data_IF_897195305443
#
_entry.id   IF_897195305443
#
_cell.length_a   1.000
_cell.length_b   1.000
_cell.length_c   1.000
_cell.angle_alpha   90.00
_cell.angle_beta   90.00
_cell.angle_gamma   90.00
#
_symmetry.space_group_name_H-M   'P 1'
#
loop_
_entity.id
_entity.type
_entity.pdbx_description
1 polymer ?
#
# COMPACT_ATOMS: atom_id res chain seq x y z
N UNK A 1 -13.89 -1.15 6.71
CA UNK A 1 -13.38 -1.61 5.61
C UNK A 1 -13.61 -3.23 4.52
N UNK A 2 -13.69 -3.09 4.05
CA UNK A 2 -13.49 -4.25 3.00
C UNK A 2 -13.01 -4.76 1.98
N UNK A 3 -12.56 -6.03 1.63
CA UNK A 3 -11.27 -6.30 0.81
C UNK A 3 -11.13 -5.14 -0.86
N UNK A 4 -10.18 -4.78 -0.63
CA UNK A 4 -9.33 -4.35 -2.06
C UNK A 4 -8.55 -4.67 -2.99
N UNK A 5 -9.05 -4.54 -4.28
CA UNK A 5 -7.82 -5.30 -5.12
C UNK A 5 -6.71 -4.28 -4.89
N UNK A 6 -5.18 -4.80 -4.90
CA UNK A 6 -3.92 -4.41 -5.14
C UNK A 6 -4.16 -3.17 -6.17
N UNK A 7 -4.77 -3.09 -7.41
CA UNK A 7 -4.99 -2.06 -8.21
C UNK A 7 -5.66 -0.79 -7.31
N UNK A 8 -6.49 -1.28 -6.54
CA UNK A 8 -7.50 0.11 -6.15
C UNK A 8 -6.26 0.97 -5.01
N UNK A 9 -5.89 -0.54 -4.48
CA UNK A 9 -5.23 0.05 -3.00
C UNK A 9 -4.00 1.22 -3.65
N UNK A 10 -3.17 0.33 -4.82
CA UNK A 10 -2.61 1.83 -5.28
C UNK A 10 -3.17 2.89 -5.66
N UNK A 11 -4.08 2.91 -6.47
CA UNK A 11 -4.83 4.20 -7.42
C UNK A 11 -5.53 5.03 -6.24
N UNK A 12 -5.94 4.11 -4.97
CA UNK A 12 -6.20 5.04 -4.11
C UNK A 12 -4.93 5.61 -3.19
N UNK A 13 -4.02 5.00 -2.45
CA UNK A 13 -3.11 5.84 -2.37
C UNK A 13 -2.23 6.65 -3.27
N UNK A 14 -1.68 6.36 -4.55
CA UNK A 14 -1.35 7.81 -5.48
C UNK A 14 -2.57 9.09 -5.27
N UNK A 15 -3.97 8.83 -5.59
CA UNK A 15 -4.50 9.85 -5.41
C UNK A 15 -4.13 10.51 -4.13
N UNK A 16 -4.46 9.94 -3.15
CA UNK A 16 -4.26 10.59 -1.88
C UNK A 16 -3.15 11.41 -1.23
N UNK A 17 -2.11 10.81 -1.98
CA UNK A 17 -0.35 11.26 -2.08
C UNK A 17 0.14 10.70 -3.68
N UNK A 18 0.64 11.68 -4.29
CA UNK A 18 1.06 11.18 -5.69
C UNK A 18 3.02 11.06 -5.45
N UNK A 19 3.20 11.10 -4.07
CA UNK A 19 4.52 10.73 -3.80
C UNK A 19 4.52 9.07 -3.71
N UNK A 20 3.46 8.64 -3.59
CA UNK A 20 3.54 6.88 -3.22
C UNK A 20 4.27 6.31 -4.43
N UNK A 21 5.05 5.37 -3.78
CA UNK A 21 5.35 4.96 -5.46
C UNK A 21 5.18 2.99 -4.97
N UNK A 22 5.07 2.26 -6.05
CA UNK A 22 5.49 0.84 -6.15
C UNK A 22 6.63 0.30 -7.10
N UNK A 23 7.44 -0.17 -5.84
CA UNK A 23 9.15 -0.94 -6.30
C UNK A 23 8.99 -2.52 -6.33
N UNK A 24 9.60 -3.45 -6.84
CA UNK A 24 9.92 -4.69 -7.01
C UNK A 24 10.37 -5.17 -5.29
N UNK A 25 10.50 -5.87 -4.76
CA UNK A 25 10.90 -6.74 -3.52
C UNK A 25 12.07 -7.67 -4.30
N UNK A 26 13.24 -6.96 -4.40
CA UNK A 26 14.08 -7.96 -4.43
C UNK A 26 14.59 -8.85 -3.63
N UNK A 27 14.52 -10.26 -4.39
CA UNK A 27 14.33 -11.81 -3.52
C UNK A 27 13.23 -12.19 -3.69
N UNK A 28 12.05 -11.65 -3.34
CA UNK A 28 10.84 -11.98 -3.18
C UNK A 28 9.82 -11.32 -4.26
N UNK A 29 10.05 -12.24 -5.58
CA UNK A 29 8.85 -11.14 -6.77
C UNK A 29 7.42 -11.48 -6.36
N UNK A 30 7.14 -12.35 -5.67
CA UNK A 30 5.90 -12.63 -5.37
C UNK A 30 5.05 -11.55 -4.26
N UNK A 31 5.89 -10.38 -4.29
CA UNK A 31 5.41 -8.99 -3.29
C UNK A 31 6.11 -7.91 -3.87
N UNK A 32 5.08 -6.69 -4.03
CA UNK A 32 5.65 -5.55 -4.29
C UNK A 32 5.53 -4.67 -2.76
N UNK A 33 6.20 -3.83 -3.18
CA UNK A 33 6.82 -2.64 -1.98
C UNK A 33 6.64 -1.19 -1.96
N UNK A 34 5.18 -0.73 -1.38
CA UNK A 34 4.41 0.32 -1.25
C UNK A 34 5.63 1.16 -0.39
N UNK A 35 6.03 2.24 -1.07
CA UNK A 35 6.50 2.92 -0.76
C UNK A 35 6.14 4.95 -0.24
N UNK A 36 6.69 5.44 0.93
CA UNK A 36 6.31 6.62 0.57
C UNK A 36 7.61 7.52 1.18
N UNK A 37 8.12 8.56 0.37
CA UNK A 37 9.20 9.34 0.59
C UNK A 37 10.10 9.81 1.97
N UNK A 38 8.32 10.25 2.50
CA UNK A 38 8.19 11.48 3.74
C UNK A 38 6.95 10.94 4.51
N UNK A 39 6.94 10.05 5.44
CA UNK A 39 5.82 10.07 6.43
C UNK A 39 6.45 10.63 7.61
N UNK A 40 6.18 11.83 7.89
CA UNK A 40 6.56 13.00 8.89
C UNK A 40 8.00 12.88 9.07
N UNK A 41 8.70 13.39 8.13
CA UNK A 41 9.80 13.46 8.03
C UNK A 41 10.77 12.04 8.13
N UNK A 42 10.38 10.70 7.69
CA UNK A 42 10.83 9.54 7.81
C UNK A 42 10.36 8.85 6.47
N UNK A 43 11.31 8.03 5.74
CA UNK A 43 10.72 7.22 4.73
C UNK A 43 10.41 6.36 5.19
N UNK A 44 9.06 5.56 4.49
CA UNK A 44 8.41 4.45 4.81
C UNK A 44 8.02 3.27 3.55
N UNK A 45 8.10 1.96 4.30
CA UNK A 45 7.62 1.13 3.08
C UNK A 45 7.35 -0.30 4.08
N UNK A 46 6.37 -0.82 3.02
CA UNK A 46 5.44 -1.78 3.79
C UNK A 46 5.48 -3.03 2.27
N UNK A 47 5.79 -3.99 2.22
CA UNK A 47 5.76 -5.52 1.54
C UNK A 47 4.01 -5.62 1.36
N UNK A 48 3.62 -5.90 0.43
CA UNK A 48 2.25 -6.21 0.00
C UNK A 48 1.93 -7.69 -0.64
N UNK A 49 1.76 -9.13 -0.78
CA UNK A 49 1.47 -9.44 -1.69
C UNK A 49 1.02 -9.51 -2.93
N UNK A 50 1.89 -9.88 -3.94
CA UNK A 50 1.54 -9.62 -5.65
C UNK A 50 1.30 -10.73 -6.05
N UNK A 51 0.12 -11.11 -7.05
CA UNK A 51 0.28 -12.15 -7.77
C UNK A 51 -0.65 -11.87 -9.00
N UNK A 52 -0.45 -9.71 -9.52
CA UNK A 52 -1.33 -9.58 -10.06
C UNK A 52 -2.31 -8.32 -9.56
N UNK A 53 -2.28 -7.42 -11.10
CA UNK A 53 -3.58 -6.67 -10.37
C UNK A 53 -4.75 -6.41 -9.44
N UNK A 54 -5.16 -7.73 -9.44
CA UNK A 54 -6.72 -7.84 -9.09
C UNK A 54 -6.06 -8.93 -7.53
N UNK A 55 -5.02 -8.68 -7.34
CA UNK A 55 -4.37 -9.48 -5.97
C UNK A 55 -5.42 -9.13 -4.81
N UNK A 56 -6.50 -9.92 -3.97
CA UNK A 56 -7.42 -9.07 -2.98
C UNK A 56 -6.25 -8.98 -1.56
N UNK A 57 -6.68 -7.93 -1.11
CA UNK A 57 -5.89 -7.42 0.30
C UNK A 57 -6.61 -7.01 1.16
N UNK A 58 -6.65 -8.01 2.40
CA UNK A 58 -7.24 -8.12 3.11
C UNK A 58 -7.42 -7.65 4.79
N UNK A 59 -8.71 -6.61 4.72
CA UNK A 59 -8.92 -5.93 5.64
C UNK A 59 -7.49 -5.53 6.63
N UNK A 60 -7.12 -6.57 7.18
CA UNK A 60 -6.26 -6.34 7.96
C UNK A 60 -5.07 -6.08 7.90
N UNK A 61 -4.42 -6.49 6.24
CA UNK A 61 -3.33 -5.24 5.73
C UNK A 61 -3.24 -4.21 4.97
N UNK A 62 -4.79 -3.73 5.26
CA UNK A 62 -5.02 -2.19 4.89
C UNK A 62 -5.35 -1.40 5.96
N UNK A 63 -5.67 -1.92 7.28
CA UNK A 63 -5.14 -1.69 7.87
C UNK A 63 -3.95 -0.92 9.15
N UNK A 64 -3.19 -2.00 8.09
CA UNK A 64 -1.37 -2.07 8.37
C UNK A 64 -0.99 -0.84 7.83
N UNK A 65 -1.17 -1.12 6.47
CA UNK A 65 -0.73 -0.35 5.74
C UNK A 65 -1.66 1.47 6.26
N UNK A 66 -2.61 1.89 6.32
CA UNK A 66 -3.12 3.10 7.27
C UNK A 66 -2.09 3.81 7.88
N UNK A 67 -1.69 2.58 9.17
CA UNK A 67 -1.38 2.86 10.13
C UNK A 67 0.78 3.06 10.29
N UNK A 68 1.02 2.46 9.06
CA UNK A 68 2.69 2.50 8.69
C UNK A 68 2.64 3.49 7.90
N UNK A 69 1.63 4.28 7.11
CA UNK A 69 1.76 5.74 6.43
C UNK A 69 1.24 6.67 6.98
N UNK A 70 0.20 6.29 7.90
CA UNK A 70 0.16 7.39 8.92
C UNK A 70 -1.01 8.18 8.44
N UNK A 71 -1.79 7.15 7.56
CA UNK A 71 -3.08 8.00 6.66
C UNK A 71 -4.50 7.75 8.11
N UNK A 72 -5.40 8.70 6.66
CA UNK A 72 -6.74 8.42 7.68
C UNK A 72 -7.56 7.09 7.91
N UNK A 73 -8.17 7.42 8.62
CA UNK A 73 -8.71 5.60 8.76
C UNK A 73 -9.14 5.31 7.97
N UNK A 74 -10.16 6.44 7.10
CA UNK A 74 -11.32 6.00 6.36
C UNK A 74 -10.95 5.74 5.09
N UNK A 75 -9.74 6.07 4.47
CA UNK A 75 -9.25 5.89 3.00
C UNK A 75 -9.46 4.75 2.28
N UNK A 76 -9.95 3.29 3.00
CA UNK A 76 -10.16 2.59 2.17
C UNK A 76 -11.65 1.73 2.33
N UNK A 77 -12.15 2.69 3.17
CA UNK A 77 -13.78 2.26 3.60
C UNK A 77 -14.62 2.39 1.88
#
# INVERSE_FOLDING_TARGET
MAWKEYRDVVAILQRHDRRFEVHLKRGKGSHRMLMHPDVQGRKRHYPVPYHGAKTPIAPGMLREIVRVFELPEDLFD
#
